data_IF_746831591478
#
_entry.id   IF_746831591478
#
_cell.length_a   1.000
_cell.length_b   1.000
_cell.length_c   1.000
_cell.angle_alpha   90.00
_cell.angle_beta   90.00
_cell.angle_gamma   90.00
#
_symmetry.space_group_name_H-M   'P 1'
#
loop_
_entity.id
_entity.type
_entity.pdbx_description
1 polymer ?
#
# COMPACT_ATOMS: atom_id res chain seq x y z
N UNK A 1 -15.44 12.88 9.09
CA UNK A 1 -13.96 13.11 8.38
C UNK A 1 -13.43 11.42 8.47
N UNK A 2 -13.33 10.84 6.88
CA UNK A 2 -12.56 9.67 6.40
C UNK A 2 -11.43 9.57 7.34
N UNK A 3 -10.83 8.21 7.47
CA UNK A 3 -9.68 7.64 8.19
C UNK A 3 -9.34 6.46 7.26
N UNK A 4 -7.75 7.01 6.62
CA UNK A 4 -7.08 6.08 5.90
C UNK A 4 -5.63 5.42 6.71
N UNK A 5 -5.18 4.17 6.06
CA UNK A 5 -4.16 3.60 6.83
C UNK A 5 -3.27 3.67 5.22
N UNK A 6 -2.06 4.09 5.71
CA UNK A 6 -0.94 3.69 4.50
C UNK A 6 0.11 2.80 5.43
N UNK A 7 0.28 1.52 4.67
CA UNK A 7 0.98 0.28 5.13
C UNK A 7 2.39 0.73 4.11
N UNK A 8 3.49 0.92 5.04
CA UNK A 8 4.65 0.59 4.63
C UNK A 8 4.64 2.04 3.98
N UNK A 9 4.45 3.18 4.35
CA UNK A 9 4.37 4.71 3.46
C UNK A 9 5.41 5.05 3.62
N UNK A 10 6.39 4.44 3.35
CA UNK A 10 8.39 5.22 3.30
C UNK A 10 8.23 6.46 3.71
N UNK A 11 8.77 7.77 2.51
CA UNK A 11 8.65 8.95 3.14
C UNK A 11 7.49 9.97 2.80
N UNK A 12 6.33 8.84 2.99
CA UNK A 12 4.86 9.32 3.66
C UNK A 12 4.01 10.29 2.11
N UNK A 13 4.79 10.09 0.62
CA UNK A 13 4.28 10.55 -0.70
C UNK A 13 2.62 9.83 -0.64
N UNK A 14 2.20 9.25 0.13
CA UNK A 14 0.79 8.69 -0.34
C UNK A 14 0.30 9.02 1.00
N UNK A 15 0.58 9.55 1.94
CA UNK A 15 0.26 9.70 2.99
C UNK A 15 -0.43 11.42 3.16
N UNK A 16 0.80 12.14 2.48
CA UNK A 16 0.56 13.37 3.00
C UNK A 16 -0.51 14.16 1.27
N UNK A 17 -0.42 12.81 0.53
CA UNK A 17 -1.37 13.10 -0.86
C UNK A 17 -2.98 12.87 -0.06
N UNK A 18 -2.94 12.28 0.30
CA UNK A 18 -3.98 11.58 1.36
C UNK A 18 -4.72 12.66 2.05
N UNK A 19 -3.73 12.95 3.09
CA UNK A 19 -3.99 14.41 3.62
C UNK A 19 -4.49 15.56 3.57
N UNK A 20 -3.91 16.13 1.91
CA UNK A 20 -4.35 17.36 1.27
C UNK A 20 -5.82 17.36 0.91
N UNK A 21 -6.22 15.60 0.46
CA UNK A 21 -7.47 15.25 0.48
C UNK A 21 -8.76 15.74 1.20
N UNK A 22 -8.39 16.06 2.61
CA UNK A 22 -8.80 15.96 3.58
C UNK A 22 -9.02 14.27 4.91
N UNK A 23 -8.22 13.42 4.27
CA UNK A 23 -8.58 12.40 4.80
C UNK A 23 -7.29 12.53 6.19
N UNK A 24 -7.76 12.05 7.44
CA UNK A 24 -7.07 11.68 8.47
C UNK A 24 -6.36 10.07 8.71
N UNK A 25 -5.11 10.32 8.14
CA UNK A 25 -4.14 9.16 7.63
C UNK A 25 -2.80 8.87 8.86
N UNK A 26 -3.40 7.64 9.32
CA UNK A 26 -2.72 6.54 10.44
C UNK A 26 -1.77 6.21 9.26
N UNK A 27 -0.17 6.56 9.03
CA UNK A 27 1.03 6.15 8.56
C UNK A 27 1.69 5.44 9.00
N UNK A 28 2.19 3.70 8.80
CA UNK A 28 2.72 3.33 9.12
C UNK A 28 4.25 2.60 8.59
N UNK A 29 5.06 2.44 9.17
CA UNK A 29 6.46 1.66 8.85
C UNK A 29 7.48 1.58 9.41
N UNK A 30 8.39 0.16 9.34
CA UNK A 30 8.65 -0.02 10.12
C UNK A 30 10.33 0.71 10.46
N UNK A 31 11.01 1.76 9.50
CA UNK A 31 11.68 2.39 9.80
C UNK A 31 11.28 3.90 10.52
N UNK A 32 11.69 3.83 11.41
CA UNK A 32 11.95 5.48 12.22
C UNK A 32 12.05 6.72 11.32
N UNK A 33 13.20 6.80 10.44
CA UNK A 33 13.66 7.34 9.28
C UNK A 33 12.52 7.83 8.61
N UNK A 34 12.24 7.18 8.05
CA UNK A 34 10.93 6.93 6.61
C UNK A 34 9.95 7.55 7.50
N UNK A 35 9.71 7.24 9.00
CA UNK A 35 8.15 8.03 9.48
C UNK A 35 8.87 9.75 10.02
N UNK A 36 10.05 9.90 10.42
CA UNK A 36 10.52 11.11 10.75
C UNK A 36 9.85 11.87 9.07
N UNK A 37 10.81 11.46 7.88
CA UNK A 37 10.49 12.12 6.98
C UNK A 37 8.83 12.43 6.59
N UNK A 38 8.05 11.36 6.83
CA UNK A 38 6.97 11.70 6.57
C UNK A 38 6.41 12.82 7.50
N UNK A 39 6.39 13.05 8.27
CA UNK A 39 6.16 13.84 9.44
C UNK A 39 6.70 15.32 8.85
N UNK A 40 7.72 15.11 8.80
CA UNK A 40 8.21 16.70 8.45
C UNK A 40 7.42 16.71 7.02
N UNK A 41 7.35 16.11 5.74
CA UNK A 41 6.85 16.10 4.59
C UNK A 41 5.40 17.08 4.90
N UNK A 42 4.52 16.31 6.14
CA UNK A 42 3.39 16.65 6.21
C UNK A 42 3.04 18.01 6.97
N UNK A 43 4.08 18.38 7.75
CA UNK A 43 4.33 19.54 8.09
C UNK A 43 4.46 20.96 7.09
N UNK A 44 5.78 20.66 6.60
CA UNK A 44 6.06 21.69 5.35
C UNK A 44 4.77 21.60 3.90
N UNK A 45 3.81 20.69 4.37
CA UNK A 45 3.08 20.70 3.28
C UNK A 45 1.27 20.78 3.79
N UNK A 46 1.53 21.84 5.78
CA UNK A 46 0.50 22.52 5.97
C UNK A 46 -0.56 21.36 6.54
N UNK A 47 -0.31 20.16 6.38
CA UNK A 47 -1.18 18.74 6.80
C UNK A 47 -0.74 18.09 7.89
N UNK A 48 0.38 18.37 8.42
CA UNK A 48 0.61 17.81 9.94
C UNK A 48 -0.04 17.48 10.76
N UNK A 49 -1.26 18.17 10.91
CA UNK A 49 -2.54 18.01 11.67
C UNK A 49 -3.27 16.63 11.41
N UNK A 50 -3.00 16.16 10.36
CA UNK A 50 -3.94 15.11 9.60
C UNK A 50 -3.22 14.00 9.31
N UNK A 51 -1.68 13.93 9.79
CA UNK A 51 -0.78 12.84 9.65
C UNK A 51 -0.54 12.07 10.65
N UNK A 52 -0.57 11.04 11.29
CA UNK A 52 -0.18 10.24 12.33
C UNK A 52 0.54 9.43 11.83
N UNK A 53 1.85 9.50 12.48
CA UNK A 53 2.92 8.83 12.16
C UNK A 53 3.51 7.62 13.52
N UNK A 54 3.05 6.02 13.06
CA UNK A 54 2.86 4.95 13.64
C UNK A 54 4.20 3.98 13.62
N UNK A 55 5.27 3.48 14.40
CA UNK A 55 6.57 2.53 13.85
C UNK A 55 5.79 1.07 14.37
N UNK A 56 5.53 0.27 13.22
CA UNK A 56 5.12 -1.29 13.41
C UNK A 56 5.78 -2.00 12.20
N UNK A 57 6.64 -3.35 12.78
CA UNK A 57 6.35 -4.73 11.95
C UNK A 57 5.21 -4.99 11.81
N UNK A 58 4.87 -4.51 10.98
CA UNK A 58 3.50 -5.43 10.56
C UNK A 58 3.62 -7.09 10.84
N UNK A 59 4.42 -7.41 10.44
CA UNK A 59 4.63 -9.52 10.69
C UNK A 59 4.26 -9.59 12.03
N UNK A 60 4.18 -8.83 13.13
CA UNK A 60 4.43 -8.97 14.52
C UNK A 60 3.39 -8.03 15.24
N UNK A 61 3.11 -6.67 14.80
CA UNK A 61 2.38 -5.05 15.37
C UNK A 61 1.46 -4.98 14.61
N UNK A 62 0.25 -4.30 14.37
CA UNK A 62 -0.79 -3.87 13.87
C UNK A 62 -1.21 -2.16 14.45
N UNK A 63 -1.19 -1.22 13.99
CA UNK A 63 -1.91 -0.23 14.44
C UNK A 63 -3.54 -0.32 14.59
N UNK A 64 -3.95 0.28 15.96
CA UNK A 64 -5.42 -0.15 16.43
C UNK A 64 -6.40 1.19 15.91
N UNK A 65 -7.82 0.89 15.64
CA UNK A 65 -8.91 1.19 14.89
C UNK A 65 -9.58 1.00 13.74
N UNK A 66 -10.07 1.48 13.38
CA UNK A 66 -10.96 1.02 11.88
C UNK A 66 -10.64 1.90 11.03
N UNK A 67 -10.75 1.65 9.73
CA UNK A 67 -10.31 2.50 8.71
C UNK A 67 -11.39 2.46 7.57
N UNK A 68 -11.63 3.54 6.74
CA UNK A 68 -12.74 3.83 5.34
C UNK A 68 -11.39 3.51 4.15
N UNK A 69 -10.37 3.63 4.31
CA UNK A 69 -9.53 2.99 3.32
C UNK A 69 -8.24 2.74 4.08
N UNK A 70 -7.64 1.73 3.39
CA UNK A 70 -6.71 0.91 3.64
C UNK A 70 -5.27 0.89 2.38
N UNK A 71 -4.64 1.68 2.67
CA UNK A 71 -3.71 1.91 1.24
C UNK A 71 -2.43 0.78 1.26
N UNK A 72 -2.26 -0.10 0.35
CA UNK A 72 -0.91 -0.77 0.14
C UNK A 72 0.25 -0.42 -0.99
N UNK A 73 0.81 0.41 -1.20
CA UNK A 73 1.50 0.92 -2.47
C UNK A 73 2.92 0.11 -2.46
N UNK A 74 3.37 -0.91 -3.30
CA UNK A 74 4.36 -1.45 -3.41
C UNK A 74 4.98 -1.92 -2.27
N UNK A 75 4.37 -2.47 -1.66
CA UNK A 75 4.96 -3.06 -0.09
C UNK A 75 5.44 -4.17 -0.38
N UNK A 76 6.57 -4.42 -0.35
CA UNK A 76 7.56 -5.42 -1.12
C UNK A 76 8.56 -5.25 0.30
N UNK A 77 9.50 -6.45 0.49
CA UNK A 77 10.63 -6.42 1.18
C UNK A 77 11.71 -7.87 0.64
N UNK A 78 13.34 -7.63 0.24
CA UNK A 78 13.47 -8.72 0.09
C UNK A 78 13.84 -9.89 0.63
N UNK A 79 12.96 -9.47 2.00
CA UNK A 79 13.21 -10.65 3.12
C UNK A 79 11.70 -11.10 3.44
N UNK A 80 12.18 -12.23 4.26
CA UNK A 80 10.80 -13.12 4.52
C UNK A 80 9.36 -12.25 5.30
N UNK A 81 8.69 -12.39 4.46
CA UNK A 81 7.51 -10.90 5.13
C UNK A 81 6.33 -11.59 4.48
N UNK A 82 5.21 -11.99 5.75
CA UNK A 82 4.26 -12.79 5.40
C UNK A 82 3.07 -11.74 4.47
N UNK A 83 3.54 -11.57 3.36
CA UNK A 83 2.17 -10.11 2.76
C UNK A 83 1.15 -10.61 2.87
N UNK A 84 0.21 -11.80 2.25
CA UNK A 84 -0.65 -12.07 2.37
C UNK A 84 -1.41 -12.49 3.69
N UNK A 85 -0.88 -12.92 4.83
CA UNK A 85 -1.21 -12.64 5.85
C UNK A 85 -1.14 -11.17 6.72
N UNK A 86 -0.64 -10.56 6.65
CA UNK A 86 -0.61 -9.14 6.28
C UNK A 86 -1.87 -8.33 5.67
N UNK A 87 -1.77 -8.32 4.83
CA UNK A 87 -2.98 -7.72 3.83
C UNK A 87 -4.12 -8.13 4.47
N UNK A 88 -4.85 -9.65 4.78
CA UNK A 88 -5.56 -10.15 4.84
C UNK A 88 -6.53 -9.27 6.40
N UNK A 89 -5.09 -9.50 7.80
CA UNK A 89 -5.14 -8.70 8.76
C UNK A 89 -5.86 -7.56 8.34
N UNK A 90 -4.98 -6.49 7.75
CA UNK A 90 -5.40 -5.28 7.08
C UNK A 90 -7.16 -4.94 6.69
N UNK A 91 -7.04 -5.74 5.80
CA UNK A 91 -8.68 -6.30 5.58
C UNK A 91 -10.21 -6.23 6.50
N UNK A 92 -9.83 -7.01 7.68
CA UNK A 92 -10.08 -6.93 8.89
C UNK A 92 -10.42 -5.31 9.56
N UNK A 93 -9.62 -4.74 9.68
CA UNK A 93 -9.22 -3.42 10.37
C UNK A 93 -10.18 -2.06 9.62
N UNK A 94 -10.68 -2.82 8.22
CA UNK A 94 -11.47 -2.18 7.38
C UNK A 94 -13.41 -1.42 8.26
N UNK A 95 -14.07 -0.23 8.24
CA UNK A 95 -14.96 -0.34 8.22
C UNK A 95 -16.02 -0.98 7.47
N UNK A 96 -17.35 -0.99 7.91
CA UNK A 96 -18.53 -1.25 6.71
C UNK A 96 -18.27 -0.53 5.67
N UNK A 97 -18.49 -0.76 4.62
CA UNK A 97 -17.78 -0.22 3.23
C UNK A 97 -16.64 0.18 3.07
N UNK A 98 -15.57 -0.02 3.96
CA UNK A 98 -14.20 0.34 3.49
C UNK A 98 -13.35 -0.27 2.37
N UNK A 99 -12.46 0.47 2.29
CA UNK A 99 -11.83 -0.46 0.54
C UNK A 99 -10.55 -0.74 0.97
N UNK A 100 -10.17 -1.87 0.80
CA UNK A 100 -7.90 -2.04 0.82
C UNK A 100 -8.13 -1.54 -0.58
N UNK A 101 -7.14 -0.80 -1.09
CA UNK A 101 -6.25 -0.83 -1.73
C UNK A 101 -4.70 -1.33 -2.23
N UNK A 102 -4.55 -2.14 -3.11
CA UNK A 102 -3.19 -2.77 -3.10
C UNK A 102 -2.61 -2.30 -4.34
N UNK A 103 -1.71 -1.85 -4.90
CA UNK A 103 -1.08 -1.67 -6.22
C UNK A 103 0.18 -2.31 -5.90
N UNK A 104 0.89 -3.45 -6.42
CA UNK A 104 2.49 -3.92 -6.58
C UNK A 104 2.70 -4.21 -8.08
N UNK A 105 3.88 -3.98 -7.99
CA UNK A 105 4.83 -4.29 -9.42
C UNK A 105 4.09 -5.91 -10.21
N UNK A 106 3.24 -5.84 -11.45
CA UNK A 106 3.55 -6.82 -12.26
C UNK A 106 4.43 -7.13 -14.01
N UNK A 107 5.60 -6.26 -13.59
CA UNK A 107 6.38 -6.55 -14.14
C UNK A 107 8.38 -6.06 -13.84
N UNK A 108 9.16 -6.40 -13.90
CA UNK A 108 10.47 -6.23 -14.27
C UNK A 108 10.97 -4.65 -14.69
N UNK A 109 11.32 -3.77 -14.17
CA UNK A 109 11.89 -2.38 -14.91
C UNK A 109 12.95 -2.48 -15.49
N UNK A 110 13.43 -2.16 -16.56
CA UNK A 110 14.68 -2.34 -16.99
C UNK A 110 15.88 -2.26 -16.71
N UNK A 111 15.94 -0.99 -15.67
CA UNK A 111 17.22 -0.71 -14.83
C UNK A 111 17.15 -1.75 -13.29
N UNK A 112 16.26 -2.42 -13.39
CA UNK A 112 16.54 -2.83 -11.67
C UNK A 112 17.73 -3.45 -11.65
N UNK A 113 18.33 -3.60 -10.89
CA UNK A 113 19.67 -4.31 -10.26
C UNK A 113 19.75 -5.28 -10.30
N UNK A 114 20.50 -6.09 -11.05
CA UNK A 114 20.31 -7.38 -11.34
C UNK A 114 18.51 -8.36 -11.11
N UNK A 115 17.88 -8.07 -11.98
CA UNK A 115 16.68 -8.89 -12.03
C UNK A 115 16.67 -10.26 -12.18
N UNK A 116 16.34 -10.79 -11.58
CA UNK A 116 15.69 -12.70 -11.74
C UNK A 116 15.54 -12.85 -12.47
N UNK A 117 15.66 -13.55 -13.55
CA UNK A 117 14.99 -14.04 -14.65
C UNK A 117 13.74 -14.80 -14.42
N UNK A 118 14.13 -15.50 -13.22
CA UNK A 118 12.18 -16.48 -12.40
C UNK A 118 11.89 -15.43 -11.63
N UNK A 119 12.18 -13.78 -11.68
CA UNK A 119 11.13 -13.18 -10.52
C UNK A 119 9.43 -13.36 -11.38
N UNK A 120 8.37 -14.46 -10.48
CA UNK A 120 6.87 -14.23 -11.06
C UNK A 120 6.57 -13.56 -9.96
N UNK A 121 6.11 -12.60 -10.88
CA UNK A 121 4.70 -11.31 -10.43
C UNK A 121 3.55 -11.68 -10.18
N UNK A 122 3.27 -11.94 -9.65
CA UNK A 122 1.72 -12.98 -9.12
C UNK A 122 0.80 -11.78 -9.82
N UNK A 123 -0.28 -12.24 -10.38
CA UNK A 123 -1.74 -11.76 -11.63
C UNK A 123 -2.44 -11.05 -10.10
N UNK A 124 -3.17 -9.70 -10.34
CA UNK A 124 -4.14 -9.37 -9.65
C UNK A 124 -4.73 -10.21 -8.99
N UNK A 125 -5.73 -11.24 -9.43
CA UNK A 125 -6.20 -12.06 -9.13
C UNK A 125 -5.80 -13.44 -8.18
N UNK A 126 -4.38 -13.73 -8.34
CA UNK A 126 -3.27 -14.83 -6.85
C UNK A 126 -3.43 -13.99 -6.21
N UNK A 127 -3.04 -12.38 -6.16
CA UNK A 127 -2.67 -11.63 -5.02
C UNK A 127 -4.16 -11.63 -3.93
N UNK A 128 -5.35 -11.44 -4.79
CA UNK A 128 -6.93 -11.59 -4.50
C UNK A 128 -7.21 -13.09 -3.58
N UNK A 129 -6.63 -13.59 -4.29
CA UNK A 129 -7.04 -15.21 -3.74
C UNK A 129 -6.21 -15.70 -2.60
N UNK A 130 -4.88 -15.42 -2.37
CA UNK A 130 -3.91 -15.30 -1.75
C UNK A 130 -4.45 -14.69 -0.21
N UNK A 131 -5.33 -13.99 -0.70
CA UNK A 131 -6.06 -13.20 0.70
C UNK A 131 -7.23 -14.14 1.62
N UNK A 132 -7.43 -15.28 0.84
CA UNK A 132 -8.56 -16.15 1.51
C UNK A 132 -9.95 -15.02 2.11
N UNK A 133 -10.12 -14.06 1.30
CA UNK A 133 -11.86 -13.31 2.31
C UNK A 133 -12.78 -13.72 1.91
N UNK A 134 -13.58 -14.38 2.66
CA UNK A 134 -15.00 -14.96 3.03
C UNK A 134 -15.55 -13.77 2.09
N UNK A 135 -15.96 -14.73 0.58
CA UNK A 135 -16.98 -14.08 -0.53
C UNK A 135 -18.17 -13.05 0.34
N UNK A 136 -18.98 -13.32 1.13
CA UNK A 136 -19.88 -13.42 1.99
C UNK A 136 -19.92 -11.99 2.41
N UNK A 137 -18.52 -11.07 2.38
CA UNK A 137 -18.20 -9.94 3.33
C UNK A 137 -17.30 -9.48 3.11
N UNK A 138 -16.63 -9.44 1.69
CA UNK A 138 -15.49 -8.96 0.32
C UNK A 138 -15.94 -9.16 -0.08
N UNK A 139 -15.65 -8.38 -1.58
CA UNK A 139 -15.93 -7.99 -3.16
C UNK A 139 -14.54 -7.81 -4.07
N UNK A 140 -14.38 -8.14 -5.02
CA UNK A 140 -12.79 -7.69 -5.53
C UNK A 140 -14.00 -6.72 -6.45
N UNK A 141 -13.58 -4.93 -6.58
CA UNK A 141 -13.96 -4.14 -7.41
C UNK A 141 -13.23 -3.82 -8.59
N UNK A 142 -11.72 -3.93 -8.36
CA UNK A 142 -11.09 -3.92 -9.65
C UNK A 142 -9.89 -4.83 -9.57
N UNK A 143 -9.27 -5.89 -10.38
CA UNK A 143 -8.34 -6.81 -10.85
C UNK A 143 -7.83 -6.22 -11.90
N UNK A 144 -7.05 -4.98 -12.07
CA UNK A 144 -6.94 -4.26 -13.32
C UNK A 144 -5.17 -4.34 -13.31
N UNK A 145 -4.40 -4.89 -14.66
CA UNK A 145 -3.31 -4.13 -15.01
C UNK A 145 -2.71 -3.60 -15.47
N UNK A 146 -2.60 -2.22 -15.09
CA UNK A 146 -2.35 -1.15 -16.06
C UNK A 146 -0.96 -0.76 -16.37
N UNK A 147 -0.58 0.05 -17.67
CA UNK A 147 0.35 -0.10 -17.88
C UNK A 147 0.99 1.53 -17.59
N UNK A 148 1.99 1.87 -17.50
CA UNK A 148 2.27 3.30 -17.59
C UNK A 148 3.81 3.46 -18.31
N UNK A 149 4.56 4.41 -18.14
CA UNK A 149 5.45 5.02 -18.60
C UNK A 149 6.33 5.14 -17.28
N UNK A 150 7.61 4.36 -17.07
CA UNK A 150 8.08 4.80 -15.78
C UNK A 150 9.34 5.67 -16.37
N UNK A 151 10.00 6.61 -15.46
CA UNK A 151 11.48 6.85 -15.93
C UNK A 151 12.04 6.27 -14.42
N UNK A 152 13.74 5.89 -15.28
CA UNK A 152 14.67 5.49 -14.31
C UNK A 152 15.77 6.93 -13.78
N UNK A 153 16.36 6.57 -12.90
CA UNK A 153 17.33 7.23 -11.93
C UNK A 153 18.34 8.09 -13.20
N UNK A 154 18.57 7.58 -14.37
CA UNK A 154 19.30 8.07 -15.37
C UNK A 154 18.45 8.82 -16.52
N UNK A 155 17.15 8.72 -16.03
CA UNK A 155 16.35 9.26 -17.32
C UNK A 155 15.97 8.75 -18.24
N UNK A 156 16.19 7.08 -18.12
CA UNK A 156 15.61 6.32 -19.29
C UNK A 156 13.99 5.87 -18.89
N UNK A 157 13.77 5.59 -20.10
CA UNK A 157 11.85 5.18 -19.86
C UNK A 157 11.60 4.03 -20.40
N UNK A 158 10.28 3.50 -19.75
CA UNK A 158 10.03 2.27 -20.14
C UNK A 158 8.84 1.79 -19.92
N UNK A 159 8.10 1.17 -20.44
CA UNK A 159 6.92 0.47 -20.00
C UNK A 159 7.02 -0.41 -18.99
N UNK A 160 6.01 -0.24 -18.09
CA UNK A 160 5.49 -1.19 -16.99
C UNK A 160 4.64 -1.83 -16.26
N UNK A 161 4.04 -2.70 -16.25
CA UNK A 161 2.94 -3.00 -15.91
C UNK A 161 2.78 -3.22 -14.27
N UNK A 162 1.88 -2.45 -13.78
CA UNK A 162 1.70 -2.81 -12.68
C UNK A 162 0.32 -3.54 -12.39
N UNK A 163 0.32 -4.18 -10.69
CA UNK A 163 -1.30 -4.46 -10.84
C UNK A 163 -2.05 -3.48 -9.84
N UNK A 164 -3.41 -3.58 -10.10
CA UNK A 164 -4.03 -2.97 -9.19
C UNK A 164 -5.22 -3.53 -8.36
N UNK A 165 -5.49 -3.67 -7.59
CA UNK A 165 -6.68 -4.34 -6.51
C UNK A 165 -7.49 -3.85 -5.53
N UNK A 166 -8.68 -3.51 -6.03
CA UNK A 166 -9.43 -2.93 -4.95
C UNK A 166 -10.57 -3.75 -4.37
N UNK A 167 -10.81 -3.94 -3.38
CA UNK A 167 -11.44 -5.07 -2.10
C UNK A 167 -12.12 -4.12 -1.35
N UNK A 168 -14.25 -4.31 -1.43
CA UNK A 168 -14.43 -3.38 -0.63
C UNK A 168 -14.98 -4.55 0.55
N UNK A 169 -14.84 -3.87 1.48
CA UNK A 169 -15.78 -4.40 2.56
C UNK A 169 -17.35 -4.89 2.42
N UNK A 170 -17.92 -5.36 2.39
CA UNK A 170 -19.84 -5.03 2.06
C UNK A 170 -20.43 -5.13 3.28
N UNK A 171 -20.04 -5.91 4.82
CA UNK A 171 -20.79 -5.83 5.74
C UNK A 171 -19.37 -5.49 7.11
#
# INVERSE_FOLDING_TARGET
MSKALDLGCGEGGDAVWLARQGWRVTAVDVSSTALQRTADHGSAAGVGDLVTTERHDLAHTFPTGSFDLISAQYLHTPLEFPRARILRTSAQALTAAGLLLIVDHGSVRPWARNPDPRTHFPTPEDVYNSLELNPAHWHAERLDRPQRLATGPDGQTATVTDNLIAIRRTT
#
